data_IF_252291572998
#
_entry.id   IF_252291572998
#
_cell.length_a   1.000
_cell.length_b   1.000
_cell.length_c   1.000
_cell.angle_alpha   90.00
_cell.angle_beta   90.00
_cell.angle_gamma   90.00
#
_symmetry.space_group_name_H-M   'P 1'
#
loop_
_entity.id
_entity.type
_entity.pdbx_description
1 polymer ?
#
# COMPACT_ATOMS: atom_id res chain seq x y z
N UNK A 1 8.44 14.78 -12.46
CA UNK A 1 8.71 13.20 -12.48
C UNK A 1 7.79 12.85 -11.03
N UNK A 2 7.61 11.47 -11.77
CA UNK A 2 7.69 10.61 -10.31
C UNK A 2 8.28 9.29 -10.32
N UNK A 3 8.72 8.79 -9.10
CA UNK A 3 9.35 7.42 -8.67
C UNK A 3 8.58 7.10 -8.02
N UNK A 4 8.35 5.60 -8.32
CA UNK A 4 7.95 4.68 -7.35
C UNK A 4 8.30 3.19 -7.28
N UNK A 5 8.18 2.68 -6.19
CA UNK A 5 8.87 1.13 -6.39
C UNK A 5 6.69 0.15 -6.26
N UNK A 6 7.35 -0.82 -7.25
CA UNK A 6 6.54 -1.79 -7.17
C UNK A 6 7.12 -3.04 -6.84
N UNK A 7 6.83 -3.18 -5.47
CA UNK A 7 7.24 -4.19 -4.66
C UNK A 7 6.43 -4.89 -4.30
N UNK A 8 5.96 -6.24 -4.95
CA UNK A 8 5.03 -7.64 -4.38
C UNK A 8 5.53 -7.81 -3.18
N UNK A 9 4.68 -8.18 -2.79
CA UNK A 9 4.86 -8.27 -0.96
C UNK A 9 3.60 -9.58 -0.98
N UNK A 10 4.16 -10.74 -0.02
CA UNK A 10 3.30 -11.79 0.03
C UNK A 10 3.90 -12.18 1.39
N UNK A 11 3.60 -13.06 2.06
CA UNK A 11 3.95 -13.57 3.60
C UNK A 11 4.00 -15.12 3.34
N UNK A 12 5.07 -15.88 3.15
CA UNK A 12 4.90 -17.29 2.86
C UNK A 12 4.27 -17.87 1.27
N UNK A 13 3.53 -18.65 1.53
CA UNK A 13 2.80 -19.07 0.53
C UNK A 13 1.17 -18.69 1.12
N UNK A 14 0.64 -17.97 1.86
CA UNK A 14 -0.35 -17.56 2.17
C UNK A 14 -0.99 -16.67 1.34
N UNK A 15 -2.19 -17.03 0.73
CA UNK A 15 -2.79 -16.24 -0.21
C UNK A 15 -3.41 -15.04 0.53
N UNK A 16 -4.29 -13.76 -0.06
CA UNK A 16 -4.82 -12.60 0.19
C UNK A 16 -5.85 -13.11 0.76
N UNK A 17 -6.26 -12.83 1.57
CA UNK A 17 -7.73 -13.19 2.57
C UNK A 17 -7.66 -12.66 3.93
N UNK A 18 -8.55 -12.96 4.33
CA UNK A 18 -9.31 -12.47 5.92
C UNK A 18 -8.40 -12.47 7.03
N UNK A 19 -6.97 -13.17 6.70
CA UNK A 19 -5.89 -12.91 8.05
C UNK A 19 -5.02 -11.84 7.93
N UNK A 20 -4.95 -11.05 5.69
CA UNK A 20 -4.36 -10.06 5.93
C UNK A 20 -5.14 -8.63 6.54
N UNK A 21 -4.32 -7.79 7.17
CA UNK A 21 -4.97 -6.86 6.86
C UNK A 21 -3.39 -5.52 6.63
N UNK A 22 -3.69 -4.77 5.20
CA UNK A 22 -2.91 -3.24 5.21
C UNK A 22 -3.10 -2.33 5.91
N UNK A 23 -2.12 -1.63 6.55
CA UNK A 23 -2.79 -0.40 7.14
C UNK A 23 -1.81 0.81 6.82
N UNK A 24 -2.25 2.28 6.67
CA UNK A 24 -1.72 3.40 6.50
C UNK A 24 -1.90 4.18 7.60
N UNK A 25 -0.79 4.98 8.26
CA UNK A 25 -0.61 6.20 9.10
C UNK A 25 -1.76 7.77 8.63
N UNK A 26 -2.41 7.16 7.40
CA UNK A 26 -3.86 8.15 7.66
C UNK A 26 -4.73 7.44 6.86
N UNK A 27 -5.80 8.54 7.20
CA UNK A 27 -7.44 8.23 6.36
C UNK A 27 -7.34 8.08 4.97
N UNK A 28 -8.06 7.13 4.26
CA UNK A 28 -8.26 7.00 3.02
C UNK A 28 -9.58 7.64 2.58
N UNK A 29 -9.24 7.81 1.62
CA UNK A 29 -10.32 8.91 1.21
C UNK A 29 -10.90 8.31 -0.36
N UNK A 30 -12.05 7.32 0.25
CA UNK A 30 -12.68 6.44 -0.87
C UNK A 30 -13.61 7.58 -1.88
N UNK A 31 -13.99 8.38 -1.75
CA UNK A 31 -14.72 9.79 -2.38
C UNK A 31 -13.54 10.26 -3.39
N UNK A 32 -12.89 10.33 -2.86
CA UNK A 32 -11.34 10.66 -4.01
C UNK A 32 -10.87 10.02 -4.62
N UNK A 33 -10.51 8.81 -4.61
CA UNK A 33 -9.77 7.67 -5.46
C UNK A 33 -10.27 7.68 -6.82
N UNK A 34 -9.15 7.51 -7.88
CA UNK A 34 -9.58 7.42 -9.00
C UNK A 34 -9.59 6.25 -9.94
N UNK A 35 -9.10 5.82 -10.25
CA UNK A 35 -9.68 4.28 -10.63
C UNK A 35 -9.55 3.13 -9.81
N UNK A 36 -10.68 2.44 -9.45
CA UNK A 36 -10.74 1.59 -8.67
C UNK A 36 -11.29 0.66 -9.49
N UNK A 37 -10.92 -0.81 -9.09
CA UNK A 37 -10.81 -2.20 -9.39
C UNK A 37 -11.11 -3.03 -8.27
N UNK A 38 -12.02 -3.01 -8.47
CA UNK A 38 -12.36 -4.28 -7.43
C UNK A 38 -14.09 -5.28 -7.60
N UNK A 39 -13.72 -5.71 -8.93
CA UNK A 39 -14.83 -6.40 -9.12
C UNK A 39 -16.16 -7.62 -8.41
N UNK A 40 -14.69 -8.33 -7.91
CA UNK A 40 -15.64 -9.68 -7.17
C UNK A 40 -16.14 -8.91 -5.35
N UNK A 41 -15.79 -7.41 -5.37
CA UNK A 41 -15.87 -7.19 -3.98
C UNK A 41 -15.37 -7.60 -2.74
N UNK A 42 -14.18 -8.51 -3.09
CA UNK A 42 -13.54 -8.85 -2.01
C UNK A 42 -12.90 -8.01 -1.10
N UNK A 43 -12.08 -6.73 -1.46
CA UNK A 43 -11.59 -5.78 -0.63
C UNK A 43 -12.38 -4.93 0.10
N UNK A 44 -12.25 -4.97 1.23
CA UNK A 44 -12.87 -4.04 2.06
C UNK A 44 -11.97 -2.49 2.73
N UNK A 45 -12.71 -1.51 2.63
CA UNK A 45 -11.74 -0.52 3.08
C UNK A 45 -12.61 0.20 4.04
N UNK A 46 -11.48 0.29 5.55
CA UNK A 46 -11.69 0.75 6.86
C UNK A 46 -11.24 2.00 6.53
N UNK A 47 -11.02 2.74 7.72
CA UNK A 47 -11.14 4.81 7.82
C UNK A 47 -9.41 4.99 7.53
N UNK A 48 -8.45 3.72 8.07
CA UNK A 48 -6.80 3.52 7.40
C UNK A 48 -6.41 2.33 7.22
N UNK A 49 -7.34 1.48 7.30
CA UNK A 49 -6.93 -0.22 7.11
C UNK A 49 -7.54 -0.73 5.83
N UNK A 50 -7.31 -1.86 4.94
CA UNK A 50 -7.48 -2.46 3.56
C UNK A 50 -7.90 -3.79 4.12
N UNK A 51 -9.07 -4.58 4.24
CA UNK A 51 -8.99 -5.51 4.59
C UNK A 51 -9.90 -6.70 3.47
N UNK A 52 -10.13 -8.09 3.70
CA UNK A 52 -10.29 -9.06 2.25
C UNK A 52 -11.62 -9.65 3.26
N UNK A 53 -12.65 -9.80 2.63
CA UNK A 53 -13.72 -10.78 3.07
C UNK A 53 -13.53 -11.78 2.69
N UNK A 54 -12.76 -12.68 1.58
CA UNK A 54 -12.35 -13.91 0.88
C UNK A 54 -11.18 -13.75 0.51
N UNK A 55 -10.18 -14.80 -0.37
CA UNK A 55 -9.66 -14.33 -1.43
C UNK A 55 -9.96 -14.81 -2.78
N UNK A 56 -9.27 -13.06 -3.63
CA UNK A 56 -9.54 -12.42 -4.58
C UNK A 56 -9.40 -13.45 -5.45
N UNK A 57 -9.56 -13.74 -6.75
CA UNK A 57 -9.39 -14.23 -7.50
C UNK A 57 -9.09 -13.74 -8.88
N UNK A 58 -9.40 -12.38 -8.72
CA UNK A 58 -9.22 -11.42 -9.94
C UNK A 58 -8.26 -10.19 -9.21
N UNK A 59 -7.42 -9.15 -10.48
CA UNK A 59 -7.14 -8.18 -9.69
C UNK A 59 -7.40 -7.25 -9.06
N UNK A 60 -7.24 -6.47 -8.26
CA UNK A 60 -7.56 -5.37 -7.22
C UNK A 60 -6.57 -4.06 -7.92
N UNK A 61 -7.27 -3.06 -7.71
CA UNK A 61 -6.69 -1.51 -7.97
C UNK A 61 -7.31 -0.51 -7.34
N UNK A 62 -6.69 -0.06 -6.32
CA UNK A 62 -7.36 1.83 -5.67
C UNK A 62 -6.07 2.54 -6.25
N UNK A 63 -6.16 3.79 -6.86
CA UNK A 63 -5.63 4.94 -7.48
C UNK A 63 -5.84 5.85 -5.92
N UNK A 64 -5.32 6.85 -5.49
CA UNK A 64 -5.13 7.85 -5.28
C UNK A 64 -5.64 7.40 -3.55
N UNK A 65 -5.17 6.36 -3.02
CA UNK A 65 -5.38 6.31 -1.27
C UNK A 65 -5.61 7.36 -0.64
N UNK A 66 -4.48 8.34 -0.69
CA UNK A 66 -4.33 9.70 0.39
C UNK A 66 -5.76 10.64 -0.04
N UNK A 67 -6.15 10.61 -1.28
CA UNK A 67 -7.19 11.97 -1.86
C UNK A 67 -6.44 13.01 -2.26
N UNK A 68 -5.09 12.55 -2.95
CA UNK A 68 -4.45 14.02 -2.98
C UNK A 68 -3.96 14.72 -1.77
N UNK A 69 -4.44 14.48 -0.13
CA UNK A 69 -3.49 14.87 0.65
C UNK A 69 -1.83 14.32 1.06
N UNK A 70 -1.07 15.75 1.37
CA UNK A 70 0.12 14.56 1.28
C UNK A 70 0.18 14.12 2.99
N UNK A 71 0.89 13.39 3.26
CA UNK A 71 0.56 12.00 4.15
C UNK A 71 2.27 11.47 4.26
N UNK A 72 2.21 10.89 5.34
CA UNK A 72 3.90 10.19 5.64
C UNK A 72 3.30 8.87 4.57
N UNK A 73 5.13 9.12 4.24
CA UNK A 73 4.96 7.54 2.96
C UNK A 73 5.78 6.25 3.95
N UNK A 74 4.31 5.80 4.55
CA UNK A 74 4.26 4.77 4.86
C UNK A 74 3.25 3.96 4.58
N UNK A 75 3.10 2.30 4.91
CA UNK A 75 2.39 0.93 5.40
C UNK A 75 2.62 0.04 6.28
N UNK A 76 1.92 -1.02 6.84
CA UNK A 76 2.33 -2.02 7.36
C UNK A 76 1.02 -3.27 6.66
N UNK A 77 1.46 -4.25 6.11
CA UNK A 77 0.92 -5.20 5.78
C UNK A 77 1.21 -6.35 6.91
N UNK A 78 -0.20 -6.92 7.50
CA UNK A 78 0.12 -7.67 8.33
C UNK A 78 -0.79 -8.98 8.45
N UNK A 79 -0.48 -9.99 8.73
CA UNK A 79 -1.15 -11.46 8.80
C UNK A 79 -1.28 -11.93 9.89
N UNK A 80 -2.24 -12.15 10.10
CA UNK A 80 -3.01 -12.31 11.86
C UNK A 80 -2.57 -13.64 12.40
N UNK A 81 -3.03 -14.94 11.19
CA UNK A 81 -2.46 -16.26 11.46
C UNK A 81 -0.92 -16.63 11.88
N UNK A 82 -0.27 -15.81 11.16
CA UNK A 82 1.33 -16.31 10.79
C UNK A 82 1.88 -15.43 12.11
N UNK A 83 0.78 -14.39 12.44
CA UNK A 83 1.81 -13.74 13.09
C UNK A 83 3.37 -12.71 12.55
N UNK A 84 2.91 -12.31 11.06
CA UNK A 84 4.11 -11.80 10.75
C UNK A 84 3.69 -10.36 10.08
N UNK A 85 4.51 -9.54 10.32
CA UNK A 85 4.30 -7.95 9.75
C UNK A 85 5.22 -7.48 8.82
N UNK A 86 5.11 -7.16 7.78
CA UNK A 86 6.11 -6.29 6.76
C UNK A 86 5.55 -5.15 6.81
N UNK A 87 6.40 -3.83 7.32
CA UNK A 87 6.08 -2.41 6.52
C UNK A 87 6.92 -1.55 5.39
N UNK A 88 6.67 -1.02 5.18
CA UNK A 88 7.57 0.22 4.75
C UNK A 88 7.50 1.93 5.10
N UNK A 89 8.48 1.85 5.28
CA UNK A 89 9.01 3.45 5.84
C UNK A 89 9.87 4.66 4.85
N UNK A 90 9.10 5.47 4.49
CA UNK A 90 10.55 6.51 3.73
C UNK A 90 10.42 7.85 4.30
N UNK A 91 11.30 8.43 4.05
CA UNK A 91 12.29 9.61 4.60
C UNK A 91 11.14 11.00 3.95
N UNK A 92 10.45 10.57 3.14
CA UNK A 92 9.17 11.18 2.34
C UNK A 92 8.34 11.51 2.82
N UNK A 93 7.37 12.64 2.28
CA UNK A 93 6.03 13.03 2.28
C UNK A 93 5.39 12.21 0.64
N UNK A 94 4.01 12.10 0.69
CA UNK A 94 3.82 11.55 -0.08
C UNK A 94 1.71 12.41 -0.36
N UNK A 95 1.34 12.53 -1.89
CA UNK A 95 0.34 12.82 -2.02
C UNK A 95 -0.55 11.62 -3.05
N UNK A 96 0.25 10.81 -3.37
CA UNK A 96 0.14 9.32 -4.30
C UNK A 96 0.07 8.66 -3.55
N UNK A 97 -1.10 7.24 -3.71
CA UNK A 97 -0.58 6.22 -2.85
C UNK A 97 -1.47 5.30 -3.56
N UNK A 98 -0.98 4.54 -4.47
CA UNK A 98 -1.90 2.95 -4.63
C UNK A 98 -1.91 2.11 -4.54
N UNK A 99 -2.80 1.17 -4.76
CA UNK A 99 -2.71 -0.44 -4.26
C UNK A 99 -3.24 -0.86 -5.62
N UNK A 100 -2.14 -2.08 -6.12
CA UNK A 100 -2.28 -3.20 -6.86
C UNK A 100 -2.48 -4.22 -6.10
N UNK A 101 -3.13 -5.53 -6.28
CA UNK A 101 -2.68 -6.93 -5.54
C UNK A 101 -3.64 -7.49 -6.65
N UNK A 102 -3.29 -9.04 -6.00
CA UNK A 102 -3.97 -10.21 -7.02
C UNK A 102 -3.86 -11.31 -5.44
N UNK A 103 -4.17 -12.70 -6.18
CA UNK A 103 -4.85 -13.86 -5.00
C UNK A 103 -3.39 -13.92 -3.90
N UNK A 104 -2.29 -13.95 -4.50
CA UNK A 104 -1.37 -14.24 -3.80
C UNK A 104 -0.07 -13.19 -3.56
N UNK A 105 -0.43 -11.85 -3.61
CA UNK A 105 0.42 -11.04 -3.79
C UNK A 105 -0.29 -9.52 -3.45
N UNK A 106 0.59 -8.80 -3.21
CA UNK A 106 0.08 -7.24 -2.89
C UNK A 106 1.04 -6.63 -3.25
N UNK A 107 0.87 -4.91 -3.67
CA UNK A 107 1.60 -4.10 -4.24
C UNK A 107 1.47 -2.55 -3.52
N UNK A 108 1.28 -2.37 -2.16
CA UNK A 108 1.38 -0.71 -1.76
C UNK A 108 2.10 0.12 -2.20
N UNK A 109 1.77 1.35 -3.39
CA UNK A 109 2.30 1.94 -3.92
C UNK A 109 3.20 3.48 -3.61
N UNK A 110 4.31 3.75 -2.83
CA UNK A 110 3.77 5.06 -2.30
C UNK A 110 5.23 5.71 -3.42
N UNK A 111 4.55 7.26 -3.72
CA UNK A 111 5.19 8.22 -4.82
C UNK A 111 6.10 9.18 -4.61
N UNK A 112 7.44 9.12 -4.86
CA UNK A 112 8.11 10.33 -4.76
C UNK A 112 8.27 11.67 -5.86
N UNK A 113 7.40 12.59 -5.62
CA UNK A 113 7.38 13.59 -6.50
C UNK A 113 8.61 14.51 -6.89
N UNK A 114 9.31 14.15 -8.39
CA UNK A 114 10.55 14.60 -8.51
C UNK A 114 10.05 16.02 -9.42
N UNK A 115 10.69 17.10 -8.78
CA UNK A 115 10.96 18.46 -9.31
C UNK A 115 12.71 19.04 -9.02
N UNK A 116 13.21 18.80 -9.68
CA UNK A 116 14.44 19.53 -10.02
C UNK A 116 14.70 20.14 -10.67
N UNK A 117 15.31 21.46 -10.50
CA UNK A 117 16.11 22.38 -11.54
C UNK A 117 17.71 21.94 -12.43
N UNK A 118 18.19 22.25 -13.19
CA UNK A 118 19.79 21.83 -13.55
C UNK A 118 20.77 22.02 -12.28
N UNK A 119 21.47 20.92 -12.21
CA UNK A 119 22.58 21.11 -10.92
C UNK A 119 22.31 21.22 -9.48
N UNK A 120 20.66 20.67 -9.73
CA UNK A 120 19.85 20.17 -8.12
C UNK A 120 20.30 18.73 -7.96
N UNK A 121 20.62 18.19 -6.60
CA UNK A 121 20.46 16.86 -6.41
C UNK A 121 19.30 16.57 -5.35
N UNK A 122 18.66 15.41 -4.87
CA UNK A 122 18.06 14.81 -3.98
C UNK A 122 18.07 13.39 -3.85
N UNK A 123 18.07 13.49 -2.53
CA UNK A 123 17.96 12.10 -2.04
C UNK A 123 16.65 12.07 -0.94
N UNK A 124 16.60 10.34 -1.22
CA UNK A 124 15.46 10.03 0.00
C UNK A 124 15.72 8.31 -0.21
N UNK A 125 15.18 7.87 1.01
CA UNK A 125 15.35 6.42 1.66
C UNK A 125 13.95 5.43 1.94
N UNK A 126 13.87 4.73 1.87
CA UNK A 126 12.52 3.55 2.09
C UNK A 126 13.25 2.53 2.88
N UNK A 127 12.93 2.35 3.73
CA UNK A 127 13.46 0.86 5.19
C UNK A 127 12.29 0.24 5.26
N UNK A 128 12.31 -1.32 4.71
CA UNK A 128 11.40 -2.37 4.53
C UNK A 128 12.09 -3.09 6.31
N UNK A 129 10.49 -3.59 6.79
CA UNK A 129 10.93 -4.24 8.02
C UNK A 129 10.28 -5.79 8.12
N UNK A 130 10.45 -6.70 8.50
CA UNK A 130 9.57 -7.47 8.55
C UNK A 130 10.19 -7.78 10.36
N UNK A 131 8.70 -8.46 10.74
CA UNK A 131 8.64 -8.66 12.37
C UNK A 131 7.63 -9.51 12.56
N UNK A 132 8.16 -9.56 13.92
CA UNK A 132 6.77 -10.56 14.34
C UNK A 132 5.65 -9.81 14.96
N UNK A 133 4.58 -10.19 15.21
CA UNK A 133 4.07 -9.90 15.32
C UNK A 133 3.21 -10.27 16.82
N UNK A 134 3.01 -9.62 18.26
CA UNK A 134 2.49 -9.97 19.71
C UNK A 134 0.83 -10.56 19.93
#
# INVERSE_FOLDING_TARGET
TEEYVRSFMAIDQALMGSAYKLKFPFQLRPERFGEVVNSEQQVMLGPNVIGFKGIPKEQFFFSNLSGGEQVNASWELLHHTHKIGISETGSFKTKKVNLWGWQHVISPELFVAIHLQPGQSRQWSRMYKVFRME
#
